data_IF_343856325214
#
_entry.id   IF_343856325214
#
_cell.length_a   1.000
_cell.length_b   1.000
_cell.length_c   1.000
_cell.angle_alpha   90.00
_cell.angle_beta   90.00
_cell.angle_gamma   90.00
#
_symmetry.space_group_name_H-M   'P 1'
#
loop_
_entity.id
_entity.type
_entity.pdbx_description
1 polymer ?
#
# COMPACT_ATOMS: atom_id res chain seq x y z
N UNK A 1 12.52 18.44 -7.52
CA UNK A 1 11.61 17.54 -7.64
C UNK A 1 11.54 16.43 -7.42
N UNK A 2 10.60 15.66 -6.14
CA UNK A 2 10.32 14.49 -5.29
C UNK A 2 10.60 13.21 -6.47
N UNK A 3 11.76 12.75 -6.41
CA UNK A 3 11.51 11.09 -6.96
C UNK A 3 10.29 10.45 -6.03
N UNK A 4 9.70 9.61 -7.54
CA UNK A 4 8.40 9.22 -7.72
C UNK A 4 8.41 8.14 -6.82
N UNK A 5 6.98 7.69 -5.84
CA UNK A 5 6.99 7.07 -4.78
C UNK A 5 6.74 5.36 -5.43
N UNK A 6 7.83 4.29 -4.48
CA UNK A 6 7.52 3.30 -5.54
C UNK A 6 5.95 2.76 -4.67
N UNK A 7 6.05 2.52 -5.70
CA UNK A 7 4.18 1.84 -5.57
C UNK A 7 4.09 0.46 -5.25
N UNK A 8 3.68 -0.53 -4.95
CA UNK A 8 3.49 -1.40 -4.94
C UNK A 8 1.65 -2.34 -4.57
N UNK A 9 1.32 -2.45 -5.87
CA UNK A 9 -0.50 -2.96 -5.49
C UNK A 9 -0.35 -4.69 -4.90
N UNK A 10 -1.01 -4.69 -3.82
CA UNK A 10 -1.20 -5.78 -2.98
C UNK A 10 -2.80 -6.65 -3.95
N UNK A 11 -2.70 -7.94 -3.97
CA UNK A 11 -4.20 -8.60 -4.07
C UNK A 11 -4.29 -9.63 -3.11
N UNK A 12 -5.16 -10.19 -2.92
CA UNK A 12 -5.90 -11.49 -2.05
C UNK A 12 -7.40 -11.24 -1.19
N UNK A 13 -7.75 -12.35 -1.35
CA UNK A 13 -9.07 -12.54 -1.01
C UNK A 13 -9.31 -12.14 0.29
N UNK A 14 -8.37 -12.76 1.31
CA UNK A 14 -8.43 -11.58 3.19
C UNK A 14 -7.82 -10.97 3.41
N UNK A 15 -7.98 -10.02 4.06
CA UNK A 15 -7.25 -8.45 4.29
C UNK A 15 -5.91 -9.05 5.59
N UNK A 16 -6.58 -9.98 6.32
CA UNK A 16 -5.20 -10.50 6.53
C UNK A 16 -4.06 -11.21 6.19
N UNK A 17 -4.61 -11.96 5.02
CA UNK A 17 -3.56 -12.29 4.15
C UNK A 17 -2.35 -11.14 3.46
N UNK A 18 -3.51 -10.36 2.75
CA UNK A 18 -2.73 -8.70 2.37
C UNK A 18 -1.92 -8.23 3.13
N UNK A 19 -2.32 -7.72 4.71
CA UNK A 19 -1.36 -7.69 5.53
C UNK A 19 -0.15 -8.12 6.42
N UNK A 20 -0.60 -9.27 6.13
CA UNK A 20 0.79 -10.32 6.37
C UNK A 20 1.67 -10.53 5.08
N UNK A 21 0.79 -10.08 3.82
CA UNK A 21 1.90 -10.49 2.86
C UNK A 21 3.21 -9.17 2.85
N UNK A 22 2.70 -7.71 2.79
CA UNK A 22 2.75 -6.37 3.48
C UNK A 22 3.85 -6.13 4.08
N UNK A 23 3.37 -6.78 5.76
CA UNK A 23 4.31 -6.89 6.69
C UNK A 23 5.34 -7.80 6.70
N UNK A 24 5.43 -8.73 5.79
CA UNK A 24 7.05 -9.75 5.51
C UNK A 24 7.81 -8.89 4.33
N UNK A 25 7.28 -8.00 3.75
CA UNK A 25 7.85 -7.29 2.60
C UNK A 25 8.58 -5.87 3.39
N UNK A 26 7.63 -4.92 4.25
CA UNK A 26 8.45 -4.46 5.49
C UNK A 26 9.54 -5.25 6.50
N UNK A 27 8.95 -6.00 6.62
CA UNK A 27 10.47 -6.53 7.47
C UNK A 27 12.01 -6.70 6.40
N UNK A 28 11.51 -7.37 5.50
CA UNK A 28 12.57 -7.76 4.53
C UNK A 28 13.46 -6.14 3.98
N UNK A 29 12.31 -5.39 4.30
CA UNK A 29 13.38 -3.75 3.70
C UNK A 29 13.81 -3.01 5.16
N UNK A 30 13.69 -3.50 6.09
CA UNK A 30 14.07 -3.03 7.27
C UNK A 30 14.82 -3.86 7.59
N UNK A 31 14.91 -5.17 7.39
CA UNK A 31 16.19 -5.74 8.02
C UNK A 31 17.58 -5.55 7.17
N UNK A 32 17.46 -5.08 5.74
CA UNK A 32 18.10 -4.47 4.82
C UNK A 32 18.36 -3.61 4.67
N UNK A 33 17.72 -2.19 5.28
CA UNK A 33 18.31 -1.31 6.12
C UNK A 33 18.77 -0.87 7.30
N UNK A 34 19.94 -0.86 8.32
CA UNK A 34 20.51 -0.25 9.03
C UNK A 34 19.16 -0.43 10.33
N UNK A 35 19.18 -1.27 11.18
CA UNK A 35 18.77 -1.10 12.49
C UNK A 35 20.08 -0.91 13.55
N UNK A 36 21.18 -0.06 13.06
CA UNK A 36 22.11 0.04 13.56
C UNK A 36 22.17 1.99 13.62
N UNK A 37 20.93 2.80 13.30
CA UNK A 37 20.65 3.80 14.39
C UNK A 37 19.70 3.99 14.69
N UNK A 38 19.20 4.46 15.84
CA UNK A 38 17.82 4.61 16.61
C UNK A 38 17.05 5.56 15.80
N UNK A 39 17.47 6.27 14.76
CA UNK A 39 17.06 7.46 14.00
C UNK A 39 15.33 6.65 13.34
N UNK A 40 14.09 7.04 13.47
CA UNK A 40 13.33 6.53 13.06
C UNK A 40 13.47 6.91 11.09
N UNK A 41 12.75 5.88 10.14
CA UNK A 41 12.85 6.61 8.78
C UNK A 41 12.19 7.69 8.63
N UNK A 42 12.99 8.61 8.25
CA UNK A 42 12.68 10.47 7.96
C UNK A 42 11.47 10.41 7.18
N UNK A 43 11.42 9.49 6.27
CA UNK A 43 9.61 8.94 5.99
C UNK A 43 9.06 7.89 5.73
N UNK A 44 7.82 8.00 6.20
CA UNK A 44 7.19 6.80 6.71
C UNK A 44 6.39 6.31 5.66
N UNK A 45 6.29 4.51 5.54
CA UNK A 45 6.00 3.99 4.82
C UNK A 45 4.12 4.13 5.11
N UNK A 46 3.54 4.08 3.27
CA UNK A 46 2.21 4.49 3.49
C UNK A 46 1.30 2.97 2.83
N UNK A 47 0.24 2.90 3.61
CA UNK A 47 0.04 1.84 3.15
C UNK A 47 -2.11 1.78 2.82
N UNK A 48 -2.74 1.98 1.89
CA UNK A 48 -3.98 1.98 1.36
C UNK A 48 -4.41 0.46 1.73
N UNK A 49 -5.22 0.38 1.91
CA UNK A 49 -6.16 -1.15 2.33
C UNK A 49 -7.72 -0.92 2.22
N UNK A 50 -7.84 -1.73 1.55
CA UNK A 50 -9.63 -2.42 0.82
C UNK A 50 -10.27 -2.87 2.39
N UNK A 51 -11.35 -2.65 3.07
CA UNK A 51 -11.58 -3.49 3.85
C UNK A 51 -11.47 -2.85 5.25
N UNK A 52 -12.60 -3.82 6.22
CA UNK A 52 -12.12 -3.13 7.94
C UNK A 52 -11.02 -3.99 8.51
N UNK A 53 -10.75 -2.64 9.82
CA UNK A 53 -9.55 -3.23 10.73
C UNK A 53 -10.03 -4.54 11.09
N UNK A 54 -8.96 -5.20 11.40
CA UNK A 54 -8.87 -7.04 12.02
C UNK A 54 -8.23 -6.28 13.29
N UNK A 55 -8.76 -6.61 14.17
CA UNK A 55 -7.87 -6.44 15.42
C UNK A 55 -6.50 -7.30 15.77
N UNK A 56 -6.40 -8.28 14.79
CA UNK A 56 -5.20 -9.33 14.99
C UNK A 56 -4.28 -8.86 13.63
N UNK A 57 -4.64 -7.27 12.73
CA UNK A 57 -3.62 -6.80 11.76
C UNK A 57 -2.22 -6.55 12.23
N UNK A 58 -1.34 -7.51 11.43
CA UNK A 58 0.12 -7.14 12.02
C UNK A 58 0.66 -6.38 11.29
N UNK A 59 -0.11 -5.04 10.82
CA UNK A 59 0.47 -3.61 10.62
C UNK A 59 -0.50 -2.35 11.88
N UNK A 60 -1.45 -3.11 12.74
CA UNK A 60 -1.67 -2.29 13.40
C UNK A 60 -0.45 -1.59 14.39
N UNK A 61 0.41 -2.06 14.61
CA UNK A 61 1.15 -1.62 16.00
C UNK A 61 2.77 -1.33 14.70
N UNK A 62 2.96 -1.11 13.52
CA UNK A 62 3.93 -1.12 12.55
C UNK A 62 4.26 0.34 13.29
N UNK A 63 5.63 0.23 13.83
CA UNK A 63 6.27 1.94 13.71
C UNK A 63 6.71 2.43 12.47
N UNK A 64 6.37 3.45 11.79
CA UNK A 64 6.92 4.10 10.76
C UNK A 64 5.87 3.89 9.50
N UNK A 65 5.02 3.20 9.80
CA UNK A 65 3.72 3.09 9.08
C UNK A 65 2.62 3.84 8.82
N UNK A 66 2.19 4.60 7.86
CA UNK A 66 0.85 5.13 7.98
C UNK A 66 0.03 4.35 7.18
N UNK A 67 -0.97 3.66 7.82
CA UNK A 67 -2.33 2.93 7.28
C UNK A 67 -3.71 4.05 7.55
N UNK A 68 -4.07 3.53 6.02
CA UNK A 68 -5.34 4.40 5.56
C UNK A 68 -6.18 3.18 5.24
N UNK A 69 -7.24 3.18 5.96
CA UNK A 69 -8.14 2.36 5.44
C UNK A 69 -9.75 2.82 4.64
N UNK A 70 -10.00 1.90 3.35
CA UNK A 70 -10.69 2.09 2.45
C UNK A 70 -12.08 1.38 2.54
N UNK A 71 -13.25 1.67 2.35
CA UNK A 71 -14.18 0.27 2.93
C UNK A 71 -13.98 -0.07 1.41
N UNK A 72 -14.84 -1.95 1.32
CA UNK A 72 -14.65 -2.38 0.50
C UNK A 72 -16.12 -1.81 -1.00
N UNK A 73 -15.05 -2.09 -2.04
CA UNK A 73 -15.98 -1.86 -3.61
C UNK A 73 -14.90 -0.11 -3.79
N UNK A 74 -14.63 0.01 -3.22
CA UNK A 74 -14.19 1.49 -3.44
C UNK A 74 -12.95 1.63 -4.40
N UNK A 75 -11.84 0.94 -4.87
CA UNK A 75 -10.94 1.42 -4.74
C UNK A 75 -10.90 1.13 -6.92
N UNK A 76 -11.63 0.51 -7.34
CA UNK A 76 -11.23 0.10 -8.66
C UNK A 76 -12.55 0.52 -9.63
N UNK A 77 -14.01 0.66 -8.97
CA UNK A 77 -15.16 1.62 -9.69
C UNK A 77 -15.48 2.96 -9.45
N UNK A 78 -16.46 2.73 -8.75
CA UNK A 78 -16.90 4.03 -7.73
C UNK A 78 -16.34 4.83 -6.92
N UNK A 79 -15.99 4.15 -6.13
CA UNK A 79 -15.00 4.67 -5.12
C UNK A 79 -13.70 5.33 -5.49
N UNK A 80 -13.16 4.78 -6.10
CA UNK A 80 -11.63 5.88 -7.45
C UNK A 80 -11.83 7.47 -6.75
N UNK A 81 -12.36 8.07 -6.59
CA UNK A 81 -12.39 9.28 -5.95
C UNK A 81 -11.82 8.86 -4.35
N UNK A 82 -12.06 8.26 -3.41
CA UNK A 82 -11.98 8.15 -2.52
C UNK A 82 -10.20 7.88 -2.23
N UNK A 83 -9.54 6.68 -3.46
CA UNK A 83 -8.43 6.61 -3.34
C UNK A 83 -7.80 7.13 -4.17
N UNK A 84 -8.24 8.71 -5.11
CA UNK A 84 -8.10 9.58 -5.68
C UNK A 84 -7.46 10.31 -4.59
N UNK A 85 -8.23 10.97 -3.49
CA UNK A 85 -7.86 11.98 -2.39
C UNK A 85 -7.70 11.46 -1.73
N UNK A 86 -6.93 10.51 -0.78
CA UNK A 86 -6.54 9.77 -0.46
C UNK A 86 -4.70 9.56 -0.70
N UNK A 87 -4.79 9.65 -2.12
CA UNK A 87 -3.13 9.62 -2.80
C UNK A 87 -2.70 10.97 -3.37
N UNK A 88 -3.49 12.29 -3.38
CA UNK A 88 -3.29 13.24 -3.48
C UNK A 88 -3.13 13.85 -1.87
N UNK A 89 -3.77 13.51 -1.11
CA UNK A 89 -3.25 14.04 0.48
C UNK A 89 -2.00 13.38 0.57
N UNK A 90 -1.72 12.11 0.89
CA UNK A 90 -0.42 11.41 1.02
C UNK A 90 1.22 11.95 -0.07
N UNK A 91 0.61 12.34 -1.41
CA UNK A 91 1.29 12.70 -1.95
C UNK A 91 2.01 14.39 -1.97
N UNK A 92 1.24 15.09 -1.39
CA UNK A 92 1.78 15.93 -0.62
C UNK A 92 2.99 15.92 0.35
N UNK A 93 3.35 14.87 1.25
CA UNK A 93 3.82 14.43 1.85
C UNK A 93 4.84 12.76 1.56
N UNK A 94 4.97 13.22 0.21
CA UNK A 94 5.35 11.35 -0.19
C UNK A 94 6.05 10.43 0.67
N UNK A 95 5.48 9.42 0.89
CA UNK A 95 6.24 8.68 1.97
C UNK A 95 7.54 7.51 0.86
N UNK A 96 7.92 7.19 1.86
CA UNK A 96 9.25 6.08 0.85
C UNK A 96 8.94 5.40 0.46
N UNK A 97 7.60 4.97 0.50
CA UNK A 97 7.10 3.59 -0.21
C UNK A 97 5.33 3.91 0.14
N UNK A 98 4.75 3.20 -0.97
CA UNK A 98 3.05 3.11 -0.67
C UNK A 98 3.11 1.54 -1.12
N UNK A 99 2.17 0.96 -0.60
CA UNK A 99 1.51 -0.31 -0.97
C UNK A 99 -0.33 0.57 -0.65
N UNK A 100 -0.78 -0.52 -2.20
CA UNK A 100 -2.19 -0.04 -2.26
C UNK A 100 -2.67 -1.92 -2.15
N UNK A 101 -3.97 -2.13 -1.01
CA UNK A 101 -4.48 -4.07 -1.08
C UNK A 101 -5.69 -3.60 -1.43
N UNK A 102 -6.13 -4.96 -1.95
CA UNK A 102 -7.35 -4.95 -2.91
C UNK A 102 -8.06 -6.22 -2.93
N UNK A 103 -9.24 -5.96 -2.41
CA UNK A 103 -9.32 -7.63 -1.97
C UNK A 103 -9.85 -8.27 -3.36
N UNK A 104 -10.60 -7.81 -4.19
CA UNK A 104 -10.55 -8.30 -5.67
C UNK A 104 -9.35 -7.80 -6.58
N UNK A 105 -8.72 -8.96 -7.43
CA UNK A 105 -7.77 -8.71 -8.30
C UNK A 105 -8.56 -8.37 -9.54
N UNK A 106 -9.81 -8.91 -9.97
CA UNK A 106 -10.68 -8.85 -11.05
C UNK A 106 -10.09 -7.61 -11.93
N UNK A 107 -10.17 -6.38 -11.20
CA UNK A 107 -10.06 -4.84 -11.47
C UNK A 107 -8.57 -4.38 -11.03
N UNK A 108 -7.35 -5.26 -11.15
CA UNK A 108 -6.05 -4.67 -10.69
C UNK A 108 -5.33 -4.07 -11.97
N UNK A 109 -5.79 -4.54 -12.94
CA UNK A 109 -5.35 -3.95 -14.52
C UNK A 109 -5.64 -2.65 -14.87
N UNK A 110 -7.10 -2.34 -14.30
CA UNK A 110 -8.05 -1.06 -14.39
C UNK A 110 -7.36 -0.08 -13.77
N UNK A 111 -7.27 -0.56 -12.58
CA UNK A 111 -6.74 0.63 -11.07
C UNK A 111 -5.24 0.85 -11.81
N UNK A 112 -4.23 -0.10 -12.30
CA UNK A 112 -2.62 -0.05 -12.79
C UNK A 112 -2.86 0.97 -13.69
N UNK A 113 -3.70 0.77 -14.97
CA UNK A 113 -4.03 1.55 -15.87
C UNK A 113 -4.06 2.86 -15.20
N UNK A 114 -4.97 3.33 -14.37
CA UNK A 114 -5.00 4.84 -13.78
C UNK A 114 -4.21 5.07 -13.26
N UNK A 115 -2.96 4.11 -12.44
CA UNK A 115 -2.03 4.78 -12.00
C UNK A 115 -0.51 4.92 -12.51
N UNK A 116 -1.09 4.53 -14.25
CA UNK A 116 0.37 4.64 -14.87
C UNK A 116 -0.62 5.90 -15.95
N UNK A 117 -1.59 6.23 -15.49
CA UNK A 117 -1.89 7.48 -16.36
C UNK A 117 -1.59 9.26 -15.38
N UNK A 118 -1.56 10.31 -16.29
CA UNK A 118 -1.67 11.52 -15.58
C UNK A 118 -2.57 12.12 -15.01
N UNK A 119 -2.43 12.38 -13.35
CA UNK A 119 -1.03 12.84 -12.84
C UNK A 119 0.23 11.82 -12.59
N UNK A 120 -0.67 10.59 -11.71
CA UNK A 120 0.19 9.66 -11.30
C UNK A 120 1.59 9.44 -12.06
N UNK A 121 1.77 8.75 -13.12
CA UNK A 121 2.98 8.46 -14.10
C UNK A 121 3.53 9.13 -13.42
N UNK A 122 3.88 10.45 -13.44
CA UNK A 122 5.49 11.36 -12.96
C UNK A 122 5.37 11.01 -11.54
N UNK A 123 4.39 11.12 -10.30
CA UNK A 123 4.18 10.48 -8.99
C UNK A 123 4.66 9.28 -8.15
N UNK A 124 4.09 8.41 -8.98
CA UNK A 124 4.37 7.03 -8.24
C UNK A 124 5.13 6.11 -9.70
N UNK A 125 6.32 5.11 -8.86
CA UNK A 125 6.82 4.59 -9.70
C UNK A 125 6.58 2.79 -9.43
N UNK A 126 5.83 2.21 -10.27
CA UNK A 126 4.59 1.00 -10.45
C UNK A 126 5.48 -0.14 -10.52
N UNK A 127 5.59 -0.98 -9.52
CA UNK A 127 6.70 -2.27 -8.81
C UNK A 127 5.61 -3.24 -9.89
N UNK A 128 5.94 -4.80 -9.38
CA UNK A 128 4.85 -5.97 -9.51
C UNK A 128 4.44 -5.95 -8.63
N UNK A 129 3.26 -6.63 -8.71
CA UNK A 129 2.15 -6.82 -8.30
C UNK A 129 2.38 -8.02 -7.49
N UNK A 130 1.83 -7.59 -6.00
CA UNK A 130 1.95 -9.32 -4.54
C UNK A 130 0.54 -9.99 -4.49
N UNK A 131 0.77 -10.93 -5.11
CA UNK A 131 -0.12 -11.51 -4.61
C UNK A 131 -0.31 -12.26 -3.41
N UNK A 132 -1.41 -11.86 -2.62
CA UNK A 132 -0.77 -12.69 -0.95
C UNK A 132 -1.70 -13.93 -1.35
N UNK A 133 -0.66 -14.86 -0.39
CA UNK A 133 -0.85 -16.09 -0.42
C UNK A 133 -2.23 -16.56 0.14
N UNK A 134 -2.74 -17.49 -0.17
CA UNK A 134 -4.28 -17.25 0.49
C UNK A 134 -3.74 -18.88 1.75
N UNK A 135 -3.76 -18.05 2.84
CA UNK A 135 -2.68 -18.77 3.78
C UNK A 135 -3.96 -19.76 4.67
N UNK A 136 -4.11 -21.60 4.40
CA UNK A 136 -5.26 -21.72 4.67
C UNK A 136 -5.12 -21.56 6.48
N UNK A 137 -6.27 -21.66 7.06
CA UNK A 137 -6.63 -20.88 8.51
C UNK A 137 -6.53 -22.79 9.02
#
# INVERSE_FOLDING_TARGET
MSSPVITTLVTGRRAVDRETAIAARLAALYVGGSAATGAAPSQPVAIVIEGLADPHSPLADAAGVQLHRIAPGCLCCAGNVVLRVTLNRLLRRPPAQLFISLADATHVGQLRAMLSAPPYDTLLSLCDDVAAPALAS
#
